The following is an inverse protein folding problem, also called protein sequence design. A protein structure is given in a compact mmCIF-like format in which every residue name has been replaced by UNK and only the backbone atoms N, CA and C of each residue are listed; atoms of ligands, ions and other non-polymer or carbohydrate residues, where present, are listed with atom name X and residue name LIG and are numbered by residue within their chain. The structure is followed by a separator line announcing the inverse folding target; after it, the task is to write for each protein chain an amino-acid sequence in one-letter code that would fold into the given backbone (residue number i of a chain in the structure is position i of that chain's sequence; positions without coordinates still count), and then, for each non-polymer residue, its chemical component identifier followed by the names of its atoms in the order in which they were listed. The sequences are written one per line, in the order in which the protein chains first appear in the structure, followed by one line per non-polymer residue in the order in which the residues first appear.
data_IF_730384321199
#
_entry.id   IF_730384321199
#
_cell.length_a   1.000
_cell.length_b   1.000
_cell.length_c   1.000
_cell.angle_alpha   90.00
_cell.angle_beta   90.00
_cell.angle_gamma   90.00
#
_symmetry.space_group_name_H-M   'P 1'
#
loop_
_entity.id
_entity.type
_entity.pdbx_description
1 polymer ?
#
# COMPACT_ATOMS: atom_id res chain seq x y z
N UNK A 1 -78.25 -25.56 -2.32
CA UNK A 1 -76.73 -25.44 -1.02
C UNK A 1 -75.89 -24.44 -1.79
N UNK A 2 -75.83 -23.11 -1.58
CA UNK A 2 -75.66 -21.61 -2.00
C UNK A 2 -74.38 -21.51 -2.05
N UNK A 3 -73.74 -20.43 -2.63
CA UNK A 3 -72.30 -20.19 -2.74
C UNK A 3 -72.28 -19.08 -2.06
N UNK A 4 -71.34 -19.37 -1.02
CA UNK A 4 -70.70 -18.17 -0.40
C UNK A 4 -70.42 -16.69 -0.98
N UNK A 5 -71.14 -15.87 -0.68
CA UNK A 5 -71.39 -13.68 -1.03
C UNK A 5 -69.57 -13.66 -1.15
N UNK A 6 -69.62 -12.40 -2.37
CA UNK A 6 -68.28 -11.93 -1.82
C UNK A 6 -68.11 -10.85 -0.95
N UNK A 7 -67.36 -10.57 -0.41
CA UNK A 7 -66.52 -10.19 0.95
C UNK A 7 -66.20 -8.63 0.32
N UNK A 8 -66.44 -7.51 0.95
CA UNK A 8 -65.80 -6.10 0.32
C UNK A 8 -64.89 -5.64 1.58
N UNK A 9 -63.93 -5.16 1.15
CA UNK A 9 -62.75 -4.44 1.65
C UNK A 9 -62.64 -3.36 1.14
N UNK A 10 -62.63 -2.51 2.59
CA UNK A 10 -62.87 -0.98 2.62
C UNK A 10 -61.38 -0.10 1.89
N UNK A 11 -61.74 0.83 0.70
CA UNK A 11 -60.69 1.79 0.40
C UNK A 11 -59.90 2.65 1.67
N UNK A 12 -58.39 2.72 0.94
CA UNK A 12 -57.50 3.02 1.89
C UNK A 12 -57.32 4.67 1.58
N UNK A 13 -57.52 5.67 2.09
CA UNK A 13 -57.30 7.10 1.64
C UNK A 13 -55.77 7.53 1.07
N UNK A 14 -55.54 7.98 0.15
CA UNK A 14 -53.62 8.56 -0.50
C UNK A 14 -53.04 9.15 0.47
N UNK A 15 -51.55 8.87 0.68
CA UNK A 15 -50.94 9.09 1.60
C UNK A 15 -50.91 11.12 1.50
N UNK A 16 -50.69 11.85 2.47
CA UNK A 16 -50.29 13.08 2.67
C UNK A 16 -49.12 13.54 1.95
N UNK A 17 -49.06 14.28 1.52
CA UNK A 17 -47.42 14.40 1.02
C UNK A 17 -46.97 16.22 1.70
N UNK A 18 -46.19 15.37 2.58
CA UNK A 18 -45.55 16.54 3.46
C UNK A 18 -44.42 17.37 2.90
N UNK A 19 -44.87 18.68 2.35
CA UNK A 19 -43.96 20.10 1.94
C UNK A 19 -42.28 19.94 2.70
N UNK A 20 -41.58 20.10 2.12
CA UNK A 20 -39.76 19.73 2.91
C UNK A 20 -39.66 21.50 3.07
N UNK A 21 -39.30 21.64 4.20
CA UNK A 21 -38.51 23.05 5.08
C UNK A 21 -37.26 23.18 4.24
N UNK A 22 -37.04 24.50 3.97
CA UNK A 22 -36.19 24.68 2.71
C UNK A 22 -35.01 24.88 4.17
N UNK A 23 -33.76 24.38 3.95
CA UNK A 23 -32.24 24.71 4.69
C UNK A 23 -31.47 25.40 4.41
N UNK A 24 -30.59 26.33 4.99
CA UNK A 24 -29.57 27.68 5.15
C UNK A 24 -28.52 26.44 4.51
N UNK A 25 -27.54 27.29 3.43
CA UNK A 25 -26.51 26.61 2.76
C UNK A 25 -25.30 26.68 3.67
N UNK A 26 -25.20 27.29 5.15
CA UNK A 26 -24.05 28.05 5.54
C UNK A 26 -23.73 27.38 6.70
N UNK A 27 -24.63 25.62 7.15
CA UNK A 27 -23.90 25.28 8.59
C UNK A 27 -23.11 24.07 8.09
N UNK A 28 -22.20 24.40 7.87
CA UNK A 28 -20.67 23.24 7.52
C UNK A 28 -20.96 22.25 9.21
N UNK A 29 -21.42 21.35 9.48
CA UNK A 29 -21.43 20.59 10.34
C UNK A 29 -20.33 19.82 10.24
N UNK A 30 -19.41 20.25 11.51
CA UNK A 30 -18.29 19.35 11.83
C UNK A 30 -19.06 18.17 12.78
N UNK A 31 -19.08 16.78 12.08
CA UNK A 31 -19.86 15.47 12.90
C UNK A 31 -18.31 15.27 13.80
N UNK A 32 -18.70 15.38 15.09
CA UNK A 32 -18.09 14.81 15.91
C UNK A 32 -18.09 13.62 16.09
N UNK A 33 -17.35 12.57 15.30
CA UNK A 33 -16.98 11.30 15.97
C UNK A 33 -17.19 10.84 17.51
N UNK A 34 -18.15 10.02 18.00
CA UNK A 34 -17.93 9.50 19.37
C UNK A 34 -16.78 9.18 19.29
N UNK A 35 -16.03 8.73 20.37
CA UNK A 35 -15.32 8.05 20.96
C UNK A 35 -15.46 6.18 20.63
N UNK A 36 -14.48 5.82 20.14
CA UNK A 36 -14.75 4.27 19.59
C UNK A 36 -13.87 3.32 21.01
N UNK A 37 -14.73 2.83 21.48
CA UNK A 37 -14.16 1.47 22.44
C UNK A 37 -13.53 0.28 21.54
N UNK A 38 -12.27 0.28 21.33
CA UNK A 38 -11.92 -0.65 20.75
C UNK A 38 -11.91 -2.19 21.04
N UNK A 39 -11.78 -2.26 22.71
CA UNK A 39 -11.69 -3.53 23.78
C UNK A 39 -13.20 -3.47 23.73
N UNK A 40 -14.19 -3.16 23.65
CA UNK A 40 -15.56 -3.96 22.98
C UNK A 40 -15.62 -4.60 22.19
N UNK A 41 -15.14 -3.68 20.80
CA UNK A 41 -14.93 -4.03 19.22
C UNK A 41 -14.31 -5.70 19.12
N UNK A 42 -12.90 -5.49 19.90
CA UNK A 42 -12.29 -6.87 19.74
C UNK A 42 -13.03 -7.97 20.63
N UNK A 43 -13.45 -7.76 21.14
CA UNK A 43 -15.08 -8.90 22.19
C UNK A 43 -15.96 -9.23 21.51
N UNK A 44 -16.52 -8.56 20.50
CA UNK A 44 -17.05 -8.84 19.10
C UNK A 44 -16.70 -9.16 18.00
N UNK A 45 -15.45 -9.29 17.62
CA UNK A 45 -14.79 -9.82 16.38
C UNK A 45 -14.62 -11.38 17.23
N UNK A 46 -15.29 -11.87 16.77
CA UNK A 46 -15.16 -13.66 17.18
C UNK A 46 -14.99 -14.20 15.23
N UNK A 47 -13.95 -13.75 15.01
CA UNK A 47 -13.10 -13.96 13.81
C UNK A 47 -12.00 -15.11 14.07
N UNK A 48 -12.25 -15.96 13.61
CA UNK A 48 -10.93 -17.04 13.57
C UNK A 48 -10.18 -16.94 13.01
N UNK A 49 -9.00 -17.76 12.74
CA UNK A 49 -7.96 -18.09 12.68
C UNK A 49 -8.46 -18.00 10.63
N UNK A 50 -9.03 -19.19 10.84
CA UNK A 50 -9.83 -20.02 9.65
C UNK A 50 -10.89 -19.17 8.34
N UNK A 51 -11.39 -18.15 9.43
CA UNK A 51 -11.88 -16.97 8.61
C UNK A 51 -11.33 -15.78 8.31
N UNK A 52 -9.71 -15.18 8.47
CA UNK A 52 -8.33 -14.64 7.99
C UNK A 52 -8.33 -15.62 6.97
N UNK A 53 -8.09 -16.98 6.95
CA UNK A 53 -7.05 -17.54 6.04
C UNK A 53 -8.26 -17.19 4.75
N UNK A 54 -9.77 -17.64 5.28
CA UNK A 54 -10.79 -18.15 4.22
C UNK A 54 -10.95 -15.89 3.20
N UNK A 55 -10.76 -15.29 4.10
CA UNK A 55 -10.63 -13.74 3.67
C UNK A 55 -9.35 -13.42 2.57
N UNK A 56 -8.49 -14.14 2.95
CA UNK A 56 -7.15 -14.13 2.06
C UNK A 56 -7.04 -15.33 0.54
N UNK A 57 -7.71 -16.32 0.56
CA UNK A 57 -8.01 -17.34 0.16
C UNK A 57 -7.18 -18.45 -0.18
N UNK A 58 -6.91 -18.95 1.51
CA UNK A 58 -5.66 -19.91 1.55
C UNK A 58 -6.54 -21.08 2.30
N UNK A 59 -6.47 -21.70 1.37
CA UNK A 59 -7.22 -22.92 2.29
C UNK A 59 -6.12 -23.91 3.49
N UNK A 60 -6.66 -24.14 4.04
CA UNK A 60 -5.93 -25.13 5.52
C UNK A 60 -5.72 -26.12 4.42
N UNK A 61 -4.35 -26.97 4.67
CA UNK A 61 -3.83 -28.17 4.20
C UNK A 61 -2.80 -28.95 5.30
N UNK A 62 -3.62 -30.06 5.94
CA UNK A 62 -2.97 -30.62 6.92
C UNK A 62 -1.58 -31.13 7.06
N UNK A 63 -0.97 -30.73 7.89
CA UNK A 63 0.32 -31.48 8.19
C UNK A 63 1.42 -32.18 7.34
N UNK A 64 2.42 -31.66 6.89
CA UNK A 64 3.72 -31.97 6.72
C UNK A 64 4.74 -31.57 7.44
N UNK A 65 5.55 -32.29 8.75
CA UNK A 65 6.75 -31.98 9.41
C UNK A 65 7.73 -32.12 8.20
N UNK A 66 8.66 -30.57 8.60
CA UNK A 66 9.96 -30.96 7.79
C UNK A 66 11.01 -29.97 9.17
N UNK A 67 11.58 -31.27 9.77
CA UNK A 67 12.91 -30.48 10.50
C UNK A 67 13.63 -29.74 9.78
N UNK A 68 14.13 -28.76 10.53
CA UNK A 68 15.56 -27.92 10.11
C UNK A 68 16.50 -28.98 10.40
N UNK A 69 17.43 -29.36 9.79
CA UNK A 69 18.80 -29.61 9.83
C UNK A 69 19.17 -28.82 9.42
N UNK A 70 20.87 -28.55 10.59
CA UNK A 70 21.74 -27.55 10.89
C UNK A 70 23.14 -27.80 9.56
N UNK A 71 22.99 -26.87 8.55
CA UNK A 71 24.15 -27.03 7.91
C UNK A 71 24.92 -25.78 7.81
N UNK A 72 26.22 -26.00 8.85
CA UNK A 72 27.05 -25.41 9.14
C UNK A 72 28.14 -25.49 7.36
N UNK A 73 28.69 -24.30 7.15
CA UNK A 73 29.56 -23.77 6.35
C UNK A 73 30.33 -22.94 6.40
N UNK A 74 31.85 -22.69 6.65
CA UNK A 74 32.63 -21.99 6.98
C UNK A 74 33.26 -22.11 5.67
N UNK A 75 33.55 -20.37 5.05
CA UNK A 75 34.31 -20.49 4.30
C UNK A 75 34.85 -19.07 3.97
N UNK A 76 36.23 -18.45 4.18
CA UNK A 76 36.90 -17.78 4.43
C UNK A 76 37.31 -16.94 3.63
N UNK A 77 37.46 -15.26 3.11
CA UNK A 77 37.86 -14.68 2.66
C UNK A 77 38.65 -14.93 1.24
N UNK A 78 38.25 -13.79 0.49
CA UNK A 78 39.45 -12.83 0.05
C UNK A 78 39.16 -12.49 -1.71
N UNK A 79 39.60 -10.94 -1.82
CA UNK A 79 39.76 -10.59 -3.12
C UNK A 79 38.04 -9.81 -4.27
N UNK A 80 38.38 -8.69 -3.98
CA UNK A 80 37.66 -8.03 -5.76
C UNK A 80 38.68 -8.56 -7.17
N UNK A 81 37.13 -8.86 -7.62
CA UNK A 81 37.74 -8.84 -8.96
C UNK A 81 36.22 -9.59 -9.46
N UNK A 82 35.82 -8.33 -11.01
CA UNK A 82 34.80 -8.89 -12.20
C UNK A 82 33.15 -8.39 -11.33
N UNK A 83 32.99 -7.17 -11.87
CA UNK A 83 31.83 -7.13 -11.63
C UNK A 83 31.01 -8.46 -12.74
N UNK A 84 30.69 -9.47 -12.41
CA UNK A 84 29.65 -9.86 -13.09
C UNK A 84 28.22 -9.46 -12.87
N UNK A 85 27.35 -9.64 -13.54
CA UNK A 85 26.14 -8.93 -13.68
C UNK A 85 25.33 -9.84 -12.79
N UNK A 86 24.85 -9.39 -11.80
CA UNK A 86 23.69 -10.22 -10.57
C UNK A 86 22.57 -10.49 -11.13
N UNK A 87 21.61 -11.26 -11.56
CA UNK A 87 20.69 -10.56 -12.07
C UNK A 87 19.34 -11.44 -11.49
N UNK A 88 18.06 -11.02 -11.62
CA UNK A 88 16.93 -11.35 -10.70
C UNK A 88 16.70 -10.84 -9.80
N UNK A 89 15.07 -10.27 -9.12
CA UNK A 89 13.90 -11.65 -9.35
C UNK A 89 12.93 -10.96 -10.16
N UNK A 90 11.81 -12.08 -10.16
CA UNK A 90 10.21 -11.42 -10.64
C UNK A 90 10.13 -11.47 -11.98
N UNK A 91 10.99 -11.95 -12.79
CA UNK A 91 10.78 -12.35 -14.21
C UNK A 91 9.03 -12.91 -14.29
N UNK A 92 8.59 -11.67 -15.06
CA UNK A 92 7.40 -12.65 -16.30
C UNK A 92 9.22 -12.82 -17.47
N UNK A 93 8.48 -14.47 -17.78
CA UNK A 93 9.10 -14.78 -19.19
C UNK A 93 8.99 -13.72 -20.38
N UNK A 94 9.86 -13.11 -20.63
CA UNK A 94 10.49 -12.31 -21.55
C UNK A 94 11.28 -10.86 -21.52
N UNK A 95 10.74 -10.53 -20.35
CA UNK A 95 10.81 -9.09 -20.21
C UNK A 95 12.74 -8.35 -19.66
N UNK A 96 13.49 -9.29 -19.21
CA UNK A 96 15.23 -9.04 -19.45
C UNK A 96 15.31 -7.99 -20.52
N UNK A 97 15.59 -6.82 -20.36
CA UNK A 97 16.13 -5.93 -21.41
C UNK A 97 17.78 -6.37 -21.88
N UNK A 98 18.70 -7.17 -21.14
CA UNK A 98 19.46 -7.56 -21.55
C UNK A 98 19.68 -9.51 -22.35
N UNK A 99 19.17 -9.03 -23.31
CA UNK A 99 19.69 -10.44 -24.52
C UNK A 99 19.47 -11.67 -24.30
N UNK A 100 18.94 -12.37 -24.94
CA UNK A 100 18.90 -13.63 -24.94
C UNK A 100 19.47 -14.75 -24.90
N UNK A 101 19.42 -15.22 -23.28
CA UNK A 101 19.96 -16.48 -22.67
C UNK A 101 19.21 -17.60 -22.46
N UNK A 102 19.69 -18.90 -23.31
CA UNK A 102 18.44 -20.03 -22.44
C UNK A 102 18.46 -19.78 -21.10
N UNK A 103 17.49 -20.00 -20.23
CA UNK A 103 17.28 -19.85 -19.19
C UNK A 103 16.81 -21.45 -18.62
N UNK A 104 18.03 -22.23 -18.12
CA UNK A 104 18.25 -23.07 -17.34
C UNK A 104 17.41 -22.94 -15.98
N UNK A 105 16.42 -23.95 -15.86
CA UNK A 105 15.51 -23.66 -14.33
C UNK A 105 15.78 -23.24 -12.87
N UNK A 106 16.09 -22.06 -12.80
CA UNK A 106 16.47 -20.67 -12.07
C UNK A 106 14.57 -20.85 -10.83
N UNK A 107 14.62 -21.32 -9.56
CA UNK A 107 13.54 -21.10 -9.09
C UNK A 107 12.79 -19.92 -8.90
N UNK A 108 11.84 -19.29 -8.93
CA UNK A 108 11.13 -18.23 -9.24
C UNK A 108 11.38 -17.66 -7.58
N UNK A 109 11.58 -16.64 -7.53
CA UNK A 109 11.04 -15.69 -6.45
C UNK A 109 9.71 -15.75 -5.85
N UNK A 110 9.95 -16.25 -4.29
CA UNK A 110 8.81 -16.44 -3.52
C UNK A 110 7.67 -15.31 -3.82
N UNK A 111 6.64 -15.48 -3.91
CA UNK A 111 5.99 -16.89 -3.48
C UNK A 111 5.80 -17.56 -5.33
N UNK A 112 6.25 -17.31 -6.42
CA UNK A 112 6.13 -17.60 -7.87
C UNK A 112 4.70 -16.88 -8.48
N UNK A 113 4.36 -16.34 -7.67
CA UNK A 113 3.34 -15.61 -8.30
C UNK A 113 3.40 -13.85 -8.65
N UNK A 114 2.13 -13.17 -9.61
CA UNK A 114 2.23 -11.66 -9.67
C UNK A 114 2.38 -11.65 -10.89
N UNK A 115 2.86 -12.29 -11.46
CA UNK A 115 2.72 -12.00 -13.51
C UNK A 115 2.15 -11.01 -13.68
N UNK A 116 3.10 -10.29 -14.92
CA UNK A 116 2.09 -9.19 -15.19
C UNK A 116 0.70 -9.21 -16.26
N UNK A 117 0.32 -10.47 -16.33
CA UNK A 117 -0.32 -10.91 -17.74
C UNK A 117 -1.74 -11.02 -16.61
N UNK A 118 -1.42 -10.97 -15.23
CA UNK A 118 -2.91 -11.78 -14.32
C UNK A 118 -3.31 -10.41 -13.61
N UNK A 119 -4.68 -10.18 -14.29
CA UNK A 119 -5.21 -8.99 -14.54
C UNK A 119 -6.34 -9.34 -13.63
N UNK A 120 -6.60 -9.97 -13.09
CA UNK A 120 -7.77 -10.86 -11.83
C UNK A 120 -9.00 -11.25 -12.74
N UNK A 121 -9.91 -11.47 -12.12
CA UNK A 121 -11.53 -11.86 -12.63
C UNK A 121 -11.65 -13.40 -13.26
N UNK A 122 -10.85 -13.83 -12.08
CA UNK A 122 -10.65 -15.40 -12.53
C UNK A 122 -11.61 -16.26 -11.59
N UNK A 123 -12.66 -15.64 -10.35
CA UNK A 123 -13.79 -15.96 -10.12
C UNK A 123 -14.83 -15.18 -10.50
N UNK A 124 -14.43 -14.07 -10.85
CA UNK A 124 -15.62 -12.95 -11.01
C UNK A 124 -15.38 -11.97 -12.56
N UNK A 125 -15.80 -12.07 -13.73
CA UNK A 125 -15.17 -11.10 -15.16
C UNK A 125 -15.35 -9.93 -14.79
N UNK A 126 -16.66 -9.28 -13.59
CA UNK A 126 -16.51 -8.26 -13.74
C UNK A 126 -15.21 -7.21 -12.93
N UNK A 127 -14.44 -8.25 -12.02
CA UNK A 127 -13.36 -8.11 -11.78
C UNK A 127 -12.09 -8.02 -12.50
N UNK A 128 -12.27 -8.43 -13.83
CA UNK A 128 -10.83 -8.09 -14.85
C UNK A 128 -10.53 -6.79 -14.68
N UNK A 129 -9.44 -6.68 -15.02
CA UNK A 129 -8.43 -5.33 -14.83
C UNK A 129 -8.21 -4.47 -13.74
N UNK A 130 -8.80 -4.79 -12.40
CA UNK A 130 -8.99 -4.65 -11.62
C UNK A 130 -7.64 -5.11 -10.17
N UNK A 131 -6.76 -5.80 -11.06
CA UNK A 131 -5.44 -6.16 -10.32
C UNK A 131 -4.42 -5.95 -11.54
N UNK A 132 -3.37 -4.88 -11.08
CA UNK A 132 -2.39 -4.66 -11.85
C UNK A 132 -1.02 -4.63 -11.09
N UNK A 133 -0.39 -5.78 -11.14
CA UNK A 133 1.25 -6.73 -10.97
C UNK A 133 2.36 -5.68 -11.51
N UNK A 134 2.89 -5.36 -10.77
CA UNK A 134 4.33 -4.68 -11.39
C UNK A 134 5.36 -5.42 -10.77
N UNK A 135 6.02 -6.17 -11.63
CA UNK A 135 6.87 -7.01 -11.64
C UNK A 135 8.25 -6.24 -11.82
N UNK A 136 9.04 -6.37 -10.49
CA UNK A 136 10.46 -5.81 -10.99
C UNK A 136 11.31 -7.12 -11.66
N UNK A 137 12.14 -6.51 -12.88
CA UNK A 137 13.24 -7.40 -13.86
C UNK A 137 14.12 -8.27 -12.78
N UNK A 138 14.76 -7.32 -12.02
CA UNK A 138 15.85 -7.39 -11.20
C UNK A 138 15.84 -6.64 -9.95
N UNK A 139 16.68 -7.01 -9.47
CA UNK A 139 17.60 -6.51 -7.93
C UNK A 139 17.85 -5.38 -7.68
N UNK A 140 17.64 -4.34 -6.52
CA UNK A 140 18.66 -3.06 -6.34
C UNK A 140 17.38 -1.73 -6.71
N UNK A 141 16.27 -2.41 -7.34
CA UNK A 141 15.85 -0.89 -7.20
C UNK A 141 15.46 0.09 -6.03
N UNK A 142 15.48 1.25 -5.89
CA UNK A 142 15.08 2.41 -5.02
C UNK A 142 14.19 3.36 -5.38
N UNK A 143 14.37 4.34 -4.61
CA UNK A 143 13.55 4.96 -4.16
C UNK A 143 12.49 5.98 -5.62
N UNK A 144 13.76 6.30 -6.64
CA UNK A 144 13.04 6.71 -8.07
C UNK A 144 12.75 6.02 -9.04
N UNK A 145 12.57 4.97 -8.74
CA UNK A 145 11.97 3.61 -9.62
C UNK A 145 10.54 3.49 -9.10
N UNK A 146 10.40 3.21 -7.76
CA UNK A 146 9.45 2.86 -7.05
C UNK A 146 8.72 4.33 -7.04
N UNK A 147 8.66 5.22 -7.08
CA UNK A 147 8.51 7.17 -7.07
C UNK A 147 7.78 6.75 -8.39
N UNK A 148 8.61 6.50 -9.56
CA UNK A 148 7.97 6.40 -11.24
C UNK A 148 6.71 5.71 -11.28
N UNK A 149 7.14 4.53 -10.57
CA UNK A 149 5.85 3.61 -10.71
C UNK A 149 4.47 3.93 -10.13
N UNK A 150 4.71 5.07 -8.78
CA UNK A 150 3.18 5.24 -7.93
C UNK A 150 2.94 6.29 -8.70
N UNK A 151 3.93 7.57 -9.40
CA UNK A 151 3.47 8.10 -10.19
C UNK A 151 2.70 7.98 -11.77
N UNK A 152 2.92 7.24 -12.17
CA UNK A 152 2.99 6.74 -13.62
C UNK A 152 2.11 5.86 -13.61
N UNK A 153 1.76 4.93 -12.21
CA UNK A 153 0.82 3.84 -12.29
C UNK A 153 -0.30 3.48 -11.64
N UNK A 154 0.11 4.03 -10.18
CA UNK A 154 -0.20 3.62 -8.83
C UNK A 154 -1.30 4.87 -8.58
N UNK A 155 -1.20 6.12 -8.93
CA UNK A 155 -1.97 7.18 -8.88
C UNK A 155 -3.06 7.57 -9.63
N UNK A 156 -2.11 7.36 -11.19
CA UNK A 156 -3.42 7.30 -12.11
C UNK A 156 -4.75 5.95 -11.71
N UNK A 157 -4.42 5.22 -11.90
CA UNK A 157 -5.13 4.17 -11.82
C UNK A 157 -5.94 4.34 -10.24
N UNK A 158 -5.72 4.94 -9.64
CA UNK A 158 -6.36 4.93 -8.43
C UNK A 158 -7.66 5.99 -8.36
N UNK A 159 -7.06 6.86 -8.98
CA UNK A 159 -7.97 8.13 -9.42
C UNK A 159 -8.83 7.76 -10.44
N UNK A 160 -8.91 7.04 -11.01
CA UNK A 160 -9.91 6.58 -12.26
C UNK A 160 -11.14 5.82 -11.36
N UNK A 161 -10.17 4.43 -10.50
CA UNK A 161 -11.10 3.89 -9.50
C UNK A 161 -11.83 4.66 -8.71
N UNK A 162 -11.36 5.75 -8.29
CA UNK A 162 -12.14 6.46 -6.85
C UNK A 162 -12.83 5.73 -5.96
N UNK A 163 -11.41 5.86 -4.94
CA UNK A 163 -11.40 4.95 -3.89
C UNK A 163 -11.89 5.50 -2.80
N UNK A 164 -12.69 4.96 -1.84
CA UNK A 164 -13.37 5.46 -0.70
C UNK A 164 -12.12 5.67 0.12
N UNK A 165 -11.53 4.78 0.07
CA UNK A 165 -10.14 4.53 1.28
C UNK A 165 -9.14 3.57 0.65
N UNK A 166 -8.15 3.96 0.77
CA UNK A 166 -6.59 3.25 0.21
C UNK A 166 -6.58 2.52 1.75
N UNK A 167 -5.52 1.35 1.57
CA UNK A 167 -5.23 0.22 2.47
C UNK A 167 -3.63 0.24 1.69
N UNK A 168 -2.59 0.42 2.36
CA UNK A 168 -1.47 -0.27 1.81
C UNK A 168 -0.85 -1.32 2.72
N UNK A 169 -0.96 -2.14 2.66
CA UNK A 169 0.08 -3.22 2.86
C UNK A 169 1.41 -2.94 3.04
N UNK A 170 2.05 -2.64 4.10
CA UNK A 170 3.28 -1.68 4.34
C UNK A 170 4.27 -2.61 4.59
N UNK A 171 5.19 -3.49 3.64
CA UNK A 171 6.15 -4.28 3.85
C UNK A 171 7.33 -3.16 3.55
N UNK A 172 8.43 -3.39 4.77
CA UNK A 172 9.80 -2.71 4.70
C UNK A 172 11.06 -3.53 4.15
N UNK A 173 10.28 -4.98 3.07
CA UNK A 173 11.28 -5.76 2.99
C UNK A 173 12.22 -5.28 1.74
N UNK A 174 11.56 -4.67 1.30
CA UNK A 174 12.03 -3.78 -0.13
C UNK A 174 13.20 -2.66 0.30
N UNK A 175 13.53 -2.41 1.97
CA UNK A 175 14.23 -1.18 2.26
C UNK A 175 15.92 -1.75 2.05
N UNK A 176 16.62 -0.82 1.75
CA UNK A 176 17.92 -1.16 1.51
C UNK A 176 18.81 -1.66 2.86
N UNK A 177 19.11 -2.83 2.75
CA UNK A 177 19.59 -3.46 3.60
C UNK A 177 18.91 -4.76 4.21
N UNK A 178 17.65 -5.41 3.98
CA UNK A 178 17.05 -5.90 4.30
C UNK A 178 17.43 -7.34 3.69
N UNK A 179 17.08 -8.46 4.70
CA UNK A 179 17.82 -9.72 4.31
C UNK A 179 17.15 -10.76 3.25
N UNK A 180 15.91 -10.25 2.58
CA UNK A 180 15.43 -10.66 1.60
C UNK A 180 14.69 -10.19 0.29
N UNK A 181 14.04 -9.13 0.55
CA UNK A 181 13.83 -8.38 -0.78
C UNK A 181 14.69 -7.48 -1.78
N UNK A 182 15.94 -7.52 -1.08
CA UNK A 182 17.22 -7.36 -1.98
C UNK A 182 17.19 -5.78 -3.11
N UNK A 183 16.04 -5.15 -2.26
CA UNK A 183 15.86 -3.48 -3.37
C UNK A 183 16.63 -2.94 -2.32
N UNK A 184 16.47 -1.37 -2.99
CA UNK A 184 17.34 -0.26 -2.66
C UNK A 184 16.56 1.02 -1.89
N UNK A 185 15.20 1.07 -1.55
CA UNK A 185 14.38 1.80 -0.98
C UNK A 185 14.79 2.05 0.01
N UNK A 186 14.89 3.34 0.10
CA UNK A 186 15.34 4.13 1.77
C UNK A 186 14.35 4.56 2.52
N UNK A 187 14.36 5.20 3.81
CA UNK A 187 13.51 5.82 4.43
C UNK A 187 12.73 7.02 3.97
N UNK A 188 13.70 7.51 3.33
CA UNK A 188 13.39 8.79 3.01
C UNK A 188 12.35 8.13 1.27
N UNK A 189 12.82 7.20 0.72
CA UNK A 189 11.40 6.78 -0.62
C UNK A 189 10.34 6.32 0.03
N UNK A 190 10.14 5.51 1.28
CA UNK A 190 8.62 5.32 1.95
C UNK A 190 8.02 6.51 2.15
N UNK A 191 8.97 7.16 3.27
CA UNK A 191 8.18 8.73 3.44
C UNK A 191 7.66 9.56 1.95
N UNK A 192 8.21 9.53 0.62
CA UNK A 192 7.90 10.81 -0.26
C UNK A 192 6.86 9.47 -1.35
N UNK A 193 6.69 8.68 -1.40
CA UNK A 193 5.62 7.44 -1.51
C UNK A 193 4.78 7.73 -0.99
N UNK A 194 4.63 7.50 0.44
CA UNK A 194 3.60 7.78 1.45
C UNK A 194 3.07 9.21 1.21
N UNK A 195 3.31 10.28 0.91
CA UNK A 195 3.11 11.59 0.68
C UNK A 195 2.69 11.40 -0.80
N UNK A 196 3.08 11.36 -1.47
CA UNK A 196 2.39 11.38 -3.38
C UNK A 196 1.17 10.60 -2.70
N UNK A 197 1.02 9.47 -2.05
CA UNK A 197 -0.61 8.57 -1.90
C UNK A 197 -1.34 9.69 -1.14
N UNK A 198 -0.76 9.96 -0.26
CA UNK A 198 -1.43 11.09 0.73
C UNK A 198 -2.28 12.16 0.07
N UNK A 199 -1.07 12.93 -0.56
CA UNK A 199 -1.60 14.11 -1.68
C UNK A 199 -2.48 13.74 -2.89
N UNK A 200 -2.85 12.26 -3.31
CA UNK A 200 -3.79 11.88 -4.66
C UNK A 200 -5.01 11.28 -3.45
N UNK A 201 -4.84 11.18 -2.41
CA UNK A 201 -6.03 10.38 -1.63
C UNK A 201 -6.10 10.99 -0.52
N UNK A 202 -7.80 11.32 0.00
CA UNK A 202 -7.87 11.49 1.26
C UNK A 202 -7.97 10.76 2.64
N UNK A 203 -8.28 9.66 2.17
CA UNK A 203 -7.92 8.75 2.99
C UNK A 203 -7.45 7.58 2.97
N UNK A 204 -6.09 7.48 3.79
CA UNK A 204 -5.21 6.63 3.79
C UNK A 204 -4.37 5.74 4.96
N UNK A 205 -4.65 4.34 4.67
CA UNK A 205 -4.29 3.39 5.92
C UNK A 205 -3.48 2.79 5.77
N UNK A 206 -2.08 2.68 6.22
CA UNK A 206 -0.95 1.53 5.84
C UNK A 206 -1.02 0.49 7.49
N UNK A 207 -0.86 -0.69 7.12
CA UNK A 207 -0.98 -1.73 7.78
C UNK A 207 0.59 -2.49 7.46
N UNK A 208 1.47 -2.14 8.63
CA UNK A 208 2.67 -3.22 8.49
C UNK A 208 2.68 -4.52 8.46
N UNK A 209 3.19 -4.69 7.34
CA UNK A 209 3.92 -6.18 6.73
C UNK A 209 5.29 -6.89 6.83
N UNK A 210 6.20 -7.27 6.08
CA UNK A 210 7.13 -7.98 6.14
C UNK A 210 8.32 -6.59 6.23
N UNK A 211 9.30 -7.32 6.41
CA UNK A 211 10.86 -6.23 7.05
C UNK A 211 11.36 -7.19 8.24
N UNK A 212 12.61 -7.09 7.33
CA UNK A 212 13.21 -8.92 8.40
C UNK A 212 14.73 -7.49 9.04
N UNK A 213 15.07 -6.76 9.07
CA UNK A 213 15.69 -6.04 9.31
C UNK A 213 15.24 -4.58 10.33
N UNK A 214 15.44 -5.13 11.68
CA UNK A 214 14.97 -4.72 12.75
C UNK A 214 15.37 -3.06 12.73
N UNK A 215 15.98 -2.60 12.57
CA UNK A 215 16.55 -1.36 12.08
C UNK A 215 16.16 -0.57 11.01
N UNK A 216 16.03 -1.09 9.64
CA UNK A 216 15.08 -0.53 8.86
C UNK A 216 14.02 -0.86 9.04
N UNK A 217 12.85 -1.21 10.17
CA UNK A 217 11.93 -1.56 10.24
C UNK A 217 11.26 -0.20 11.07
N UNK A 218 12.23 0.44 11.68
CA UNK A 218 12.21 1.38 12.96
C UNK A 218 12.00 2.56 11.90
N UNK A 219 13.30 2.47 11.19
CA UNK A 219 12.77 4.01 10.33
C UNK A 219 12.24 4.18 9.28
N UNK A 220 11.50 2.71 8.53
CA UNK A 220 10.77 3.35 7.24
C UNK A 220 9.50 3.39 8.01
N UNK A 221 8.90 2.54 9.17
CA UNK A 221 7.90 3.14 10.09
C UNK A 221 7.66 4.41 10.53
N UNK A 222 8.97 5.28 10.90
CA UNK A 222 9.27 6.86 11.22
C UNK A 222 8.40 7.73 10.21
N UNK A 223 9.40 6.78 8.79
CA UNK A 223 8.84 7.65 7.89
C UNK A 223 7.82 7.96 7.34
N UNK A 224 6.67 6.51 7.09
CA UNK A 224 5.57 6.41 7.12
C UNK A 224 4.68 7.35 7.66
N UNK A 225 4.47 7.34 9.37
CA UNK A 225 4.08 7.70 9.99
C UNK A 225 4.71 10.01 10.19
N UNK A 226 5.62 9.61 9.82
CA UNK A 226 5.63 11.11 9.44
C UNK A 226 5.06 12.21 8.34
N UNK A 227 4.88 10.99 7.16
CA UNK A 227 4.20 11.58 6.23
C UNK A 227 2.91 12.01 6.16
N UNK A 228 2.43 10.29 7.09
CA UNK A 228 0.81 10.56 7.29
C UNK A 228 0.46 11.72 8.31
N UNK A 229 1.64 12.08 9.41
CA UNK A 229 1.01 12.91 10.50
C UNK A 229 0.95 14.27 9.47
N UNK A 230 2.58 14.99 9.05
CA UNK A 230 2.67 15.78 8.06
C UNK A 230 1.26 16.30 7.29
N UNK A 231 1.02 15.46 6.23
CA UNK A 231 -0.53 14.68 5.27
C UNK A 231 -1.68 15.61 5.99
N UNK A 232 -2.22 15.28 7.74
CA UNK A 232 -3.58 15.18 8.07
C UNK A 232 -3.24 16.49 8.64
N UNK A 233 -2.26 17.66 8.27
CA UNK A 233 -2.76 18.80 9.25
C UNK A 233 -2.45 19.11 10.43
N UNK A 234 -2.21 17.95 11.08
CA UNK A 234 -1.30 18.21 12.50
C UNK A 234 -0.39 19.00 12.69
N UNK A 235 -0.30 19.83 13.50
CA UNK A 235 0.84 20.81 14.31
C UNK A 235 2.00 20.10 14.13
N UNK A 236 2.90 21.02 13.85
CA UNK A 236 4.14 20.46 14.39
C UNK A 236 4.45 18.99 14.57
N UNK A 237 4.88 18.12 13.28
CA UNK A 237 5.75 16.96 14.11
C UNK A 237 6.99 17.22 14.24
N UNK A 238 7.58 16.68 15.40
CA UNK A 238 8.52 16.97 16.10
C UNK A 238 9.72 17.22 14.31
N UNK A 239 10.98 18.49 14.68
CA UNK A 239 11.92 17.90 13.74
C UNK A 239 12.78 16.87 13.77
N UNK A 240 13.00 15.51 12.95
CA UNK A 240 13.40 14.28 12.90
C UNK A 240 14.73 15.01 12.48
N UNK A 241 16.37 13.67 13.10
CA UNK A 241 17.40 13.65 12.66
C UNK A 241 17.26 13.35 11.00
N UNK A 242 16.52 13.33 10.12
CA UNK A 242 16.56 13.16 8.91
C UNK A 242 17.14 13.86 8.24
N UNK A 243 18.00 13.90 7.11
CA UNK A 243 18.68 14.64 6.40
C UNK A 243 18.14 15.69 5.59
N UNK A 244 16.54 14.78 4.81
CA UNK A 244 16.16 15.73 3.89
C UNK A 244 15.25 16.54 4.70
N UNK A 245 14.92 16.28 6.08
CA UNK A 245 13.98 17.70 6.91
C UNK A 245 14.91 19.20 7.15
N UNK A 246 16.32 18.61 7.31
CA UNK A 246 17.06 19.79 7.51
C UNK A 246 17.53 20.21 6.21
N UNK A 247 17.14 19.60 4.94
CA UNK A 247 17.36 20.20 3.85
C UNK A 247 16.42 21.56 3.64
N UNK A 248 15.02 20.86 3.94
CA UNK A 248 14.01 21.77 3.65
C UNK A 248 14.15 23.45 4.58
N UNK A 249 14.93 23.39 5.89
CA UNK A 249 15.24 24.78 6.14
C UNK A 249 16.33 25.10 5.88
N UNK A 250 17.43 24.64 5.24
CA UNK A 250 18.54 25.01 4.41
C UNK A 250 17.82 25.77 3.06
N UNK A 251 16.69 24.93 2.29
CA UNK A 251 16.29 25.75 1.06
C UNK A 251 15.96 27.43 1.13
N UNK A 252 14.89 27.41 2.69
CA UNK A 252 14.30 28.21 2.70
C UNK A 252 15.04 29.06 2.99
N UNK A 253 16.37 28.93 3.98
CA UNK A 253 17.57 30.02 3.97
C UNK A 253 17.70 30.57 2.99
N UNK A 254 18.21 29.44 1.93
CA UNK A 254 18.87 30.16 0.62
C UNK A 254 17.91 31.01 -0.50
N UNK A 255 16.40 30.22 -0.22
CA UNK A 255 15.57 31.83 -0.96
C UNK A 255 15.45 32.95 -0.14
N UNK A 256 15.36 32.59 0.91
CA UNK A 256 15.22 33.89 1.45
C UNK A 256 16.51 34.95 1.54
N UNK A 257 17.21 34.42 1.73
CA UNK A 257 18.90 35.36 1.44
C UNK A 257 18.92 35.78 -0.11
N UNK A 258 18.49 35.07 -1.17
CA UNK A 258 18.95 35.18 -2.32
C UNK A 258 17.51 35.61 -3.09
N UNK A 259 16.43 36.01 -2.28
CA UNK A 259 14.96 36.97 -2.94
C UNK A 259 15.22 37.98 -3.43
N UNK A 260 16.17 38.87 -3.26
CA UNK A 260 16.72 40.26 -3.67
C UNK A 260 16.91 40.19 -5.03
N UNK A 261 17.52 38.73 -5.48
CA UNK A 261 18.31 38.71 -6.81
C UNK A 261 17.62 37.63 -7.90
N UNK A 262 16.94 37.13 -7.12
CA UNK A 262 16.01 36.19 -8.11
C UNK A 262 14.30 35.99 -7.63
N UNK A 263 13.35 36.90 -9.02
CA UNK A 263 12.28 36.96 -8.53
C UNK A 263 11.40 35.15 -8.29
N UNK A 264 12.06 34.34 -8.73
CA UNK A 264 11.55 33.17 -8.49
C UNK A 264 11.50 32.03 -6.79
N UNK A 265 12.56 33.35 -6.04
CA UNK A 265 12.43 32.68 -4.92
C UNK A 265 11.70 33.86 -3.70
N UNK A 266 10.80 34.80 -4.39
CA UNK A 266 10.16 35.39 -3.38
C UNK A 266 8.75 34.88 -3.34
#
# INVERSE_FOLDING_TARGET
MAPPKPEETQAQDPPKVVEAEATDPTERSTRRRAPVDYASLEKQLDITDDDVLAMFGARASSSSSSSSSSGSSTREGASHRGLGAVHNPGDTPGLSLDSWTPVEEEEPYYPGTGHLERLGGDDCEAARGRNINIPWPCHGFGDLEYLRVVHEIVIPAGKEFQPDLVLISCGFDSARGDLLGSMMVTASGYYAMTTALCQAFHKVVAVLEGGYHVGNVAKCSEAVLRALLEQSGTDGVPRGRVLWHQTGDLIEEVKQTHAQFFSCFQ
#
